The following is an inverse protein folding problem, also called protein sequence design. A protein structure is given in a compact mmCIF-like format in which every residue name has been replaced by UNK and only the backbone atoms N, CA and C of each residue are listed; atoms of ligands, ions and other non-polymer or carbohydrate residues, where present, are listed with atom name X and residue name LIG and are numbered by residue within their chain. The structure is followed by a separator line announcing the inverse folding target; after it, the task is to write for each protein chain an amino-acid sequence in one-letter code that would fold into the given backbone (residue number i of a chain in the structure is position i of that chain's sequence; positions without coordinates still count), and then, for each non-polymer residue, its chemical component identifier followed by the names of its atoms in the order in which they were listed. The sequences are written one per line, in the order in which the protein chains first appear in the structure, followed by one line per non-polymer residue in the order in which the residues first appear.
data_IF_503693072822
#
_entry.id   IF_503693072822
#
_cell.length_a   1.000
_cell.length_b   1.000
_cell.length_c   1.000
_cell.angle_alpha   90.00
_cell.angle_beta   90.00
_cell.angle_gamma   90.00
#
_symmetry.space_group_name_H-M   'P 1'
#
loop_
_entity.id
_entity.type
_entity.pdbx_description
1 polymer ?
#
# COMPACT_ATOMS: atom_id res chain seq x y z
N UNK A 1 -50.63 24.13 47.57
CA UNK A 1 -49.65 24.57 46.80
C UNK A 1 -49.60 23.40 45.32
N UNK A 2 -49.23 24.42 44.24
CA UNK A 2 -48.77 23.63 42.80
C UNK A 2 -47.94 22.47 43.32
N UNK A 3 -47.90 21.45 42.13
CA UNK A 3 -48.11 20.93 41.34
C UNK A 3 -48.11 19.29 40.47
N UNK A 4 -48.35 18.93 39.93
CA UNK A 4 -48.66 19.09 38.04
C UNK A 4 -49.21 17.67 37.78
N UNK A 5 -50.03 17.20 36.66
CA UNK A 5 -50.92 15.99 35.76
C UNK A 5 -49.57 15.57 34.81
N UNK A 6 -49.78 14.49 34.87
CA UNK A 6 -49.86 13.90 32.84
C UNK A 6 -50.78 12.83 32.89
N UNK A 7 -51.40 12.62 31.86
CA UNK A 7 -52.73 11.83 31.31
C UNK A 7 -52.18 10.42 30.51
N UNK A 8 -53.11 9.62 30.23
CA UNK A 8 -53.44 8.77 29.55
C UNK A 8 -54.87 9.51 28.54
N UNK A 9 -54.56 8.75 27.55
CA UNK A 9 -55.97 8.46 26.61
C UNK A 9 -55.48 7.68 25.21
N UNK A 10 -55.41 6.73 24.55
CA UNK A 10 -55.96 5.96 23.43
C UNK A 10 -57.59 6.50 22.80
N UNK A 11 -57.43 6.48 21.28
CA UNK A 11 -58.16 6.44 20.85
C UNK A 11 -57.78 5.75 19.09
N UNK A 12 -58.19 4.39 18.85
CA UNK A 12 -59.49 4.11 18.65
C UNK A 12 -59.48 4.07 16.40
N UNK A 13 -59.51 2.84 16.17
CA UNK A 13 -60.01 3.00 14.20
C UNK A 13 -60.97 3.15 13.90
N UNK A 14 -61.45 3.54 12.75
CA UNK A 14 -61.63 2.09 11.69
C UNK A 14 -60.78 2.29 10.31
N UNK A 15 -60.96 1.67 9.42
CA UNK A 15 -61.27 1.26 8.05
C UNK A 15 -62.19 1.57 7.37
N UNK A 16 -62.01 1.29 5.88
CA UNK A 16 -62.91 0.80 4.34
C UNK A 16 -62.64 1.65 3.08
N UNK A 17 -61.77 0.83 2.60
CA UNK A 17 -62.15 0.65 0.99
C UNK A 17 -63.29 1.30 0.06
N UNK A 18 -62.98 1.91 -1.59
CA UNK A 18 -62.56 0.99 -2.35
C UNK A 18 -61.90 1.95 -3.95
N UNK A 19 -60.82 1.34 -4.74
CA UNK A 19 -60.81 1.71 -5.95
C UNK A 19 -61.79 1.69 -6.45
N UNK A 20 -61.48 1.70 -8.30
CA UNK A 20 -60.06 2.33 -8.94
C UNK A 20 -60.07 3.22 -9.73
N UNK A 21 -59.39 3.66 -10.72
CA UNK A 21 -59.02 4.29 -11.87
C UNK A 21 -57.66 4.30 -12.66
N UNK A 22 -57.12 3.91 -14.09
CA UNK A 22 -56.08 3.69 -14.61
C UNK A 22 -55.36 4.81 -14.83
N UNK A 23 -53.91 5.06 -14.88
CA UNK A 23 -53.23 6.16 -15.87
C UNK A 23 -51.33 5.83 -15.77
N UNK A 24 -50.94 5.79 -16.91
CA UNK A 24 -49.70 5.59 -17.50
C UNK A 24 -49.65 6.75 -18.78
N UNK A 25 -48.29 6.67 -19.03
CA UNK A 25 -46.99 6.92 -18.24
C UNK A 25 -46.08 8.22 -18.34
N UNK A 26 -45.32 8.42 -17.28
CA UNK A 26 -44.34 9.74 -17.75
C UNK A 26 -42.92 9.66 -17.11
N UNK A 27 -41.64 9.81 -18.14
CA UNK A 27 -40.33 9.56 -17.42
C UNK A 27 -39.91 10.79 -16.83
N UNK A 28 -39.08 11.05 -15.79
CA UNK A 28 -37.72 12.02 -16.11
C UNK A 28 -37.32 11.36 -14.65
N UNK A 29 -35.94 10.99 -14.74
CA UNK A 29 -34.52 11.51 -14.79
C UNK A 29 -34.11 11.74 -13.22
N UNK A 30 -32.87 11.23 -13.62
CA UNK A 30 -31.77 10.96 -14.64
C UNK A 30 -30.57 9.94 -14.22
N UNK A 31 -30.26 8.58 -15.07
CA UNK A 31 -29.31 8.07 -15.45
C UNK A 31 -28.98 8.14 -17.09
N UNK A 32 -27.59 7.95 -17.08
CA UNK A 32 -27.42 8.20 -18.74
C UNK A 32 -27.44 9.42 -19.25
N UNK A 33 -26.25 10.08 -19.79
CA UNK A 33 -25.59 10.48 -21.09
C UNK A 33 -24.72 11.57 -20.64
N UNK A 34 -23.78 11.38 -21.36
CA UNK A 34 -22.35 12.79 -21.55
C UNK A 34 -20.99 12.17 -22.52
N UNK A 35 -21.35 11.29 -23.68
CA UNK A 35 -20.40 10.93 -24.21
C UNK A 35 -20.48 12.35 -25.26
N UNK A 36 -19.18 12.57 -25.37
CA UNK A 36 -18.32 13.01 -27.16
C UNK A 36 -18.46 14.35 -27.33
N UNK A 37 -17.50 14.52 -27.71
CA UNK A 37 -16.86 15.89 -28.97
C UNK A 37 -16.60 17.25 -27.92
N UNK A 38 -15.13 16.85 -27.86
CA UNK A 38 -14.39 18.47 -28.36
C UNK A 38 -13.45 18.48 -29.37
N UNK A 39 -13.40 19.20 -30.40
CA UNK A 39 -12.56 18.33 -31.68
C UNK A 39 -12.33 20.21 -31.83
N UNK A 40 -10.55 20.36 -32.44
CA UNK A 40 -10.15 21.08 -32.91
C UNK A 40 -9.70 22.16 -32.08
N UNK A 41 -8.52 22.44 -31.80
CA UNK A 41 -7.46 23.03 -32.09
C UNK A 41 -5.98 22.77 -32.25
N UNK A 42 -5.39 23.14 -33.19
CA UNK A 42 -3.78 22.32 -33.11
C UNK A 42 -2.18 23.74 -32.89
N UNK A 43 -1.33 23.52 -32.58
CA UNK A 43 -0.42 24.36 -32.43
C UNK A 43 0.70 23.96 -33.07
N UNK A 44 1.73 24.35 -33.32
CA UNK A 44 2.92 23.50 -34.44
C UNK A 44 3.91 22.77 -33.63
N UNK A 45 4.70 21.46 -35.02
CA UNK A 45 5.26 20.65 -34.45
C UNK A 45 6.31 21.20 -33.90
N UNK A 46 6.88 20.86 -32.34
CA UNK A 46 8.46 20.93 -32.04
C UNK A 46 9.20 19.61 -33.00
N UNK A 47 10.55 19.46 -33.48
CA UNK A 47 11.05 18.65 -33.64
C UNK A 47 10.90 17.46 -32.56
N UNK A 48 10.58 15.83 -33.41
CA UNK A 48 10.79 14.70 -32.70
C UNK A 48 12.51 14.57 -32.83
N UNK A 49 13.34 14.78 -31.81
CA UNK A 49 14.67 13.79 -31.55
C UNK A 49 13.98 12.99 -31.66
N UNK A 50 14.64 11.54 -32.17
CA UNK A 50 14.69 10.71 -31.92
C UNK A 50 16.07 10.43 -31.64
N UNK A 51 15.69 10.27 -29.33
CA UNK A 51 16.44 9.11 -28.81
C UNK A 51 16.42 8.09 -28.95
N UNK A 52 17.36 7.58 -30.06
CA UNK A 52 17.97 6.36 -30.20
C UNK A 52 18.17 5.59 -29.10
N UNK A 53 17.40 4.49 -28.66
CA UNK A 53 17.36 4.06 -27.81
C UNK A 53 17.94 2.92 -28.01
N UNK A 54 19.74 2.91 -27.55
CA UNK A 54 20.52 2.63 -27.11
C UNK A 54 20.28 1.26 -25.80
N UNK A 55 20.32 0.12 -26.18
CA UNK A 55 19.94 -0.66 -25.04
C UNK A 55 21.26 0.07 -23.92
N UNK A 56 21.07 0.63 -22.91
CA UNK A 56 21.69 1.06 -21.55
C UNK A 56 21.30 -0.49 -20.85
N UNK A 57 23.28 -1.00 -20.66
CA UNK A 57 23.16 -1.95 -19.38
C UNK A 57 22.40 -1.15 -18.47
N UNK A 58 21.30 -2.27 -17.76
CA UNK A 58 20.62 -2.05 -16.82
C UNK A 58 21.79 -1.56 -15.84
N UNK A 59 21.31 -1.00 -14.86
CA UNK A 59 22.55 -0.28 -14.26
C UNK A 59 22.17 -0.86 -12.16
N UNK A 60 22.89 -1.65 -11.95
CA UNK A 60 22.94 -2.32 -10.75
C UNK A 60 22.54 -1.11 -9.35
N UNK A 61 22.45 0.16 -9.85
CA UNK A 61 22.16 1.34 -9.07
C UNK A 61 20.52 1.40 -9.31
N UNK A 62 19.96 1.43 -10.27
CA UNK A 62 18.66 1.71 -11.35
C UNK A 62 17.76 1.67 -9.96
N UNK A 63 17.14 1.97 -9.35
CA UNK A 63 16.27 1.88 -8.44
C UNK A 63 15.45 0.68 -8.17
N UNK A 64 14.29 0.82 -9.45
CA UNK A 64 13.57 -0.55 -9.70
C UNK A 64 14.24 -2.13 -9.71
N UNK A 65 15.65 -1.83 -9.70
CA UNK A 65 16.40 -3.33 -9.79
C UNK A 65 16.69 -2.90 -8.35
N UNK A 66 16.99 -2.59 -7.72
CA UNK A 66 17.31 -2.53 -6.41
C UNK A 66 16.03 -3.12 -5.46
N UNK A 67 14.97 -2.37 -5.45
CA UNK A 67 14.01 -2.69 -4.95
C UNK A 67 13.37 -4.32 -5.57
N UNK A 68 13.21 -4.47 -6.68
CA UNK A 68 12.90 -6.16 -7.12
C UNK A 68 14.33 -7.08 -6.91
N UNK A 69 15.24 -6.77 -6.42
CA UNK A 69 16.47 -7.54 -5.37
C UNK A 69 15.88 -7.43 -4.27
N UNK A 70 15.48 -6.93 -3.15
CA UNK A 70 15.44 -6.67 -2.04
C UNK A 70 13.58 -7.10 -1.90
N UNK A 71 13.03 -7.39 -2.40
CA UNK A 71 11.55 -7.97 -2.86
C UNK A 71 11.85 -9.78 -2.66
N UNK A 72 13.12 -10.38 -3.51
CA UNK A 72 13.51 -11.74 -3.18
C UNK A 72 13.66 -12.55 -2.53
N UNK A 73 13.97 -12.35 -1.52
CA UNK A 73 14.04 -12.91 0.25
C UNK A 73 12.75 -12.38 0.49
N UNK A 74 12.21 -11.16 0.14
CA UNK A 74 10.96 -11.18 1.07
C UNK A 74 9.81 -12.13 0.54
N UNK A 75 10.01 -12.46 -0.25
CA UNK A 75 8.71 -12.84 -1.23
C UNK A 75 8.88 -14.82 -1.08
N UNK A 76 10.08 -15.34 -0.59
CA UNK A 76 10.41 -16.23 -0.07
C UNK A 76 9.77 -17.21 1.50
N UNK A 77 9.99 -15.46 2.17
CA UNK A 77 9.94 -16.22 3.76
C UNK A 77 8.37 -15.79 3.54
N UNK A 78 7.74 -14.92 3.48
CA UNK A 78 6.58 -14.88 3.37
C UNK A 78 5.56 -16.13 3.07
N UNK A 79 6.29 -16.93 1.76
CA UNK A 79 6.07 -18.55 1.59
C UNK A 79 5.75 -19.53 2.65
N UNK A 80 6.96 -19.08 3.70
CA UNK A 80 7.32 -19.89 4.60
C UNK A 80 6.17 -19.22 6.03
N UNK A 81 5.94 -18.11 5.89
CA UNK A 81 4.64 -17.45 7.07
C UNK A 81 3.54 -17.74 6.92
N UNK A 82 3.50 -18.03 5.25
CA UNK A 82 1.75 -18.20 5.04
C UNK A 82 1.31 -19.81 5.13
N UNK A 83 2.11 -20.38 5.39
CA UNK A 83 2.19 -21.89 4.91
C UNK A 83 0.84 -22.59 6.36
N UNK A 84 0.45 -23.35 5.69
CA UNK A 84 -0.44 -24.17 6.44
C UNK A 84 0.69 -25.68 6.37
N UNK A 85 1.53 -25.80 5.93
CA UNK A 85 2.14 -26.99 6.10
C UNK A 85 3.60 -27.11 6.59
N UNK A 86 3.87 -25.64 7.35
CA UNK A 86 4.97 -25.20 7.97
C UNK A 86 4.98 -25.47 9.76
N UNK A 87 5.99 -26.14 10.45
CA UNK A 87 5.93 -25.69 11.81
C UNK A 87 6.17 -24.83 12.90
N UNK A 88 5.88 -24.46 13.51
CA UNK A 88 5.65 -22.91 14.20
C UNK A 88 7.03 -22.55 14.29
N UNK A 89 7.93 -23.33 14.83
CA UNK A 89 9.43 -23.11 14.70
C UNK A 89 10.12 -22.97 13.40
N UNK A 90 9.80 -23.31 12.00
CA UNK A 90 10.21 -22.68 10.25
C UNK A 90 9.82 -21.72 10.68
N UNK A 91 8.51 -21.35 11.33
CA UNK A 91 7.85 -19.66 11.01
C UNK A 91 8.47 -19.11 11.95
N UNK A 92 8.62 -18.93 13.13
CA UNK A 92 9.61 -18.28 14.15
C UNK A 92 11.21 -18.13 13.00
N UNK A 93 11.87 -18.94 12.52
CA UNK A 93 13.09 -18.84 12.18
C UNK A 93 13.12 -17.94 10.96
N UNK A 94 11.84 -18.56 10.21
CA UNK A 94 11.42 -17.11 9.15
C UNK A 94 11.01 -15.71 9.40
N UNK A 95 10.36 -15.50 10.52
CA UNK A 95 10.46 -14.45 10.89
C UNK A 95 11.35 -13.38 11.21
N UNK A 96 12.20 -13.83 12.27
CA UNK A 96 13.20 -13.35 12.58
C UNK A 96 14.25 -12.62 11.35
N UNK A 97 14.21 -13.99 10.22
CA UNK A 97 15.06 -13.10 8.90
C UNK A 97 14.13 -12.12 8.27
N UNK A 98 13.22 -12.38 8.46
CA UNK A 98 11.70 -11.29 7.75
C UNK A 98 11.77 -10.15 8.13
N UNK A 99 11.26 -10.29 9.38
CA UNK A 99 10.77 -8.73 9.83
C UNK A 99 12.71 -8.25 10.04
N UNK A 100 13.60 -8.83 10.15
CA UNK A 100 14.86 -7.91 10.03
C UNK A 100 14.99 -6.84 8.19
N UNK A 101 14.65 -7.99 7.32
CA UNK A 101 15.26 -7.38 6.04
C UNK A 101 13.86 -6.98 5.26
N UNK A 102 12.60 -6.62 6.11
CA UNK A 102 11.61 -5.67 6.40
C UNK A 102 11.82 -4.20 6.69
N UNK A 103 12.26 -4.07 7.60
CA UNK A 103 12.65 -3.35 8.82
C UNK A 103 13.93 -2.62 7.54
N UNK A 104 14.81 -3.31 7.24
CA UNK A 104 15.92 -3.04 6.27
C UNK A 104 15.91 -2.33 4.86
N UNK A 105 14.55 -2.34 4.28
CA UNK A 105 14.09 -2.16 2.79
C UNK A 105 13.16 -0.82 2.77
N UNK A 106 12.06 -1.15 4.10
CA UNK A 106 10.99 0.26 3.97
C UNK A 106 11.51 1.39 4.40
N UNK A 107 12.37 1.56 5.64
CA UNK A 107 12.88 2.54 5.93
C UNK A 107 14.21 3.77 4.67
N UNK A 108 14.84 2.63 4.08
CA UNK A 108 15.51 2.89 3.08
C UNK A 108 14.58 3.70 1.65
N UNK A 109 13.54 2.97 1.73
CA UNK A 109 12.59 3.11 0.57
C UNK A 109 11.81 4.39 0.67
N UNK A 110 11.55 4.43 1.98
CA UNK A 110 10.82 5.89 2.14
C UNK A 110 11.41 7.46 2.14
N UNK A 111 12.62 7.01 2.68
CA UNK A 111 13.72 8.25 2.73
C UNK A 111 14.63 8.77 1.38
N UNK A 112 14.00 7.90 0.69
CA UNK A 112 14.65 7.85 -0.80
C UNK A 112 13.61 7.89 -1.70
N UNK A 113 13.08 6.53 -2.59
CA UNK A 113 12.13 6.54 -3.27
C UNK A 113 11.21 7.17 -3.07
N UNK A 114 10.01 7.45 -1.99
CA UNK A 114 8.98 8.22 -1.83
C UNK A 114 9.40 9.47 -1.10
N UNK A 115 10.20 9.68 -1.02
CA UNK A 115 10.73 11.49 -0.92
C UNK A 115 10.94 11.69 -2.21
N UNK A 116 11.56 11.13 -2.93
CA UNK A 116 11.40 12.00 -4.64
C UNK A 116 9.93 11.63 -5.23
N UNK A 117 9.59 10.60 -5.00
CA UNK A 117 8.22 10.56 -5.52
C UNK A 117 6.94 11.76 -5.03
N UNK A 118 6.70 11.91 -4.06
CA UNK A 118 6.09 13.18 -3.50
C UNK A 118 6.22 14.63 -4.19
N UNK A 119 7.75 14.61 -5.13
CA UNK A 119 7.93 15.88 -6.18
C UNK A 119 7.03 15.23 -7.07
N UNK A 120 6.71 14.69 -7.56
CA UNK A 120 5.55 13.70 -8.43
C UNK A 120 3.83 14.06 -8.48
N UNK A 121 3.74 14.29 -8.84
CA UNK A 121 2.16 14.34 -9.06
C UNK A 121 1.45 13.44 -9.70
N UNK A 122 2.14 12.16 -10.58
CA UNK A 122 1.78 10.71 -10.51
C UNK A 122 2.06 9.89 -9.96
N UNK A 123 2.84 10.50 -8.74
CA UNK A 123 3.55 9.36 -7.80
C UNK A 123 3.19 9.52 -6.56
N UNK A 124 2.66 10.45 -6.15
CA UNK A 124 2.71 11.43 -4.83
C UNK A 124 1.40 10.56 -4.13
N UNK A 125 0.07 9.83 -4.61
CA UNK A 125 -0.82 8.92 -4.12
C UNK A 125 -0.39 7.87 -3.19
N UNK A 126 0.56 7.44 -4.24
CA UNK A 126 0.80 5.85 -4.53
C UNK A 126 2.47 6.07 -2.68
N UNK A 127 3.32 7.11 -3.01
CA UNK A 127 4.06 7.33 -2.33
C UNK A 127 3.39 7.02 -0.85
N UNK A 128 1.69 8.19 -0.47
CA UNK A 128 1.34 7.82 1.04
C UNK A 128 1.00 7.25 1.04
N UNK A 129 0.16 5.97 -0.32
CA UNK A 129 -0.03 4.54 0.46
C UNK A 129 0.64 3.54 0.85
N UNK A 130 1.86 3.60 0.07
CA UNK A 130 3.13 2.53 0.83
C UNK A 130 3.50 3.33 2.11
N UNK A 131 3.38 4.28 2.44
CA UNK A 131 3.85 4.96 3.83
C UNK A 131 3.14 4.53 4.78
N UNK A 132 1.64 4.41 4.97
CA UNK A 132 0.90 4.07 5.59
C UNK A 132 0.54 2.58 5.28
N UNK A 133 0.84 1.73 4.68
CA UNK A 133 1.26 0.40 4.90
C UNK A 133 2.37 -0.06 5.54
N UNK A 134 3.75 0.45 5.37
CA UNK A 134 4.58 0.28 6.37
C UNK A 134 4.33 0.85 7.71
N UNK A 135 3.58 1.84 8.00
CA UNK A 135 3.03 2.15 9.55
C UNK A 135 2.42 1.07 10.03
N UNK A 136 1.17 0.31 9.00
CA UNK A 136 0.93 -0.60 9.24
C UNK A 136 1.35 -1.60 9.74
N UNK A 137 2.50 -2.01 8.94
CA UNK A 137 3.17 -3.28 8.90
C UNK A 137 4.09 -3.33 9.93
N UNK A 138 4.86 -2.12 10.60
CA UNK A 138 5.76 -1.87 11.92
C UNK A 138 4.88 -2.12 13.22
N UNK A 139 3.86 -1.21 13.13
CA UNK A 139 3.12 -1.75 14.42
C UNK A 139 2.73 -3.27 14.37
N UNK A 140 2.30 -4.02 13.19
CA UNK A 140 2.08 -5.28 13.64
C UNK A 140 3.79 -6.77 13.42
N UNK A 141 4.56 -5.76 13.47
CA UNK A 141 5.72 -6.17 14.07
C UNK A 141 6.09 -6.01 15.63
N UNK A 142 5.21 -5.23 15.72
CA UNK A 142 5.56 -4.61 16.93
C UNK A 142 4.45 -5.65 18.07
N UNK A 143 3.50 -5.50 17.34
CA UNK A 143 2.24 -6.83 18.08
C UNK A 143 2.49 -7.91 17.99
N UNK A 144 3.79 -8.31 17.23
CA UNK A 144 4.14 -10.01 16.59
C UNK A 144 5.56 -9.99 17.97
N UNK A 145 5.97 -9.10 18.33
CA UNK A 145 7.11 -9.27 19.14
C UNK A 145 6.77 -8.91 20.35
N UNK A 146 5.72 -8.72 21.01
CA UNK A 146 5.33 -8.42 21.99
C UNK A 146 4.73 -9.52 22.67
N UNK A 147 4.24 -10.78 21.90
CA UNK A 147 3.43 -11.92 22.37
C UNK A 147 4.41 -13.00 23.24
N UNK A 148 3.79 -13.44 24.02
CA UNK A 148 4.09 -14.61 25.05
C UNK A 148 4.50 -15.91 23.91
N UNK A 149 5.42 -17.36 24.69
CA UNK A 149 5.59 -18.74 24.16
C UNK A 149 4.31 -19.24 23.91
N UNK A 150 3.53 -18.79 25.22
CA UNK A 150 1.90 -19.04 25.14
C UNK A 150 0.53 -18.56 24.51
N UNK A 151 1.13 -17.89 23.59
CA UNK A 151 0.25 -16.92 22.75
C UNK A 151 0.42 -17.71 21.01
N UNK A 152 0.90 -19.04 21.10
CA UNK A 152 1.09 -19.55 19.69
C UNK A 152 -0.08 -19.27 19.12
N UNK A 153 -0.99 -19.18 18.94
CA UNK A 153 -2.38 -18.82 17.99
C UNK A 153 -2.35 -17.75 17.71
N UNK A 154 -2.36 -16.76 18.08
CA UNK A 154 -2.43 -15.21 17.85
C UNK A 154 -0.86 -14.96 17.39
N UNK A 155 0.15 -15.48 17.96
CA UNK A 155 1.52 -15.25 16.97
C UNK A 155 1.15 -15.65 15.15
N UNK A 156 0.87 -16.88 15.09
CA UNK A 156 0.92 -17.70 13.73
C UNK A 156 -0.03 -16.86 12.99
N UNK A 157 -1.47 -16.18 13.50
CA UNK A 157 -2.48 -15.54 13.04
C UNK A 157 -1.57 -14.32 12.55
N UNK A 158 -1.54 -13.62 13.26
CA UNK A 158 -0.34 -12.10 13.03
C UNK A 158 0.72 -12.03 12.12
N UNK A 159 1.44 -13.57 12.45
CA UNK A 159 2.49 -13.58 10.76
C UNK A 159 1.86 -13.84 9.87
N UNK A 160 0.92 -14.61 9.94
CA UNK A 160 -0.20 -14.88 8.47
C UNK A 160 -0.35 -13.28 8.29
N UNK A 161 -0.78 -12.66 9.00
CA UNK A 161 -1.64 -11.77 7.84
C UNK A 161 -0.14 -10.54 7.78
N UNK A 162 0.23 -10.53 8.14
CA UNK A 162 1.87 -9.71 8.19
C UNK A 162 2.63 -9.95 6.66
N UNK A 163 2.56 -11.39 6.46
CA UNK A 163 2.99 -12.02 5.54
C UNK A 163 1.89 -11.66 4.28
N UNK A 164 0.62 -11.65 4.43
CA UNK A 164 -0.28 -11.35 3.61
C UNK A 164 -0.61 -9.98 2.95
N UNK A 165 -0.15 -8.75 3.92
CA UNK A 165 0.00 -7.52 3.49
C UNK A 165 1.41 -7.44 3.01
N UNK A 166 2.18 -7.74 3.07
CA UNK A 166 3.55 -7.38 2.72
C UNK A 166 3.65 -8.05 0.90
N UNK A 167 3.18 -9.16 0.78
CA UNK A 167 2.85 -9.91 -0.43
C UNK A 167 2.12 -8.70 -1.43
N UNK A 168 1.15 -8.50 -1.15
CA UNK A 168 0.00 -7.21 -1.72
C UNK A 168 1.12 -6.18 -1.71
N UNK A 169 1.11 -5.69 -0.96
CA UNK A 169 1.95 -4.66 -1.29
C UNK A 169 3.17 -4.43 -2.37
N UNK A 170 3.83 -5.44 -2.14
CA UNK A 170 5.21 -5.70 -3.12
C UNK A 170 4.45 -6.17 -4.69
N UNK A 171 3.37 -6.32 -4.51
CA UNK A 171 2.56 -6.49 -5.89
C UNK A 171 2.03 -5.17 -6.35
N UNK A 172 1.20 -4.39 -5.47
CA UNK A 172 1.19 -3.06 -6.08
C UNK A 172 2.70 -2.62 -6.40
N UNK A 173 3.13 -2.29 -5.61
CA UNK A 173 4.93 -1.78 -6.26
C UNK A 173 5.09 -2.35 -7.58
N UNK A 174 5.29 -3.51 -7.63
CA UNK A 174 6.27 -4.09 -9.31
C UNK A 174 4.92 -4.03 -9.88
N UNK A 175 3.73 -4.11 -9.71
CA UNK A 175 2.81 -4.31 -11.39
C UNK A 175 2.40 -2.87 -11.56
N UNK A 176 2.59 -1.62 -10.54
CA UNK A 176 2.14 -0.45 -10.91
C UNK A 176 2.78 0.65 -10.83
N UNK A 177 3.85 0.67 -9.34
CA UNK A 177 4.42 2.09 -8.87
C UNK A 177 5.63 2.06 -9.25
N UNK A 178 6.48 0.68 -9.70
CA UNK A 178 7.88 0.61 -10.03
C UNK A 178 7.85 1.11 -12.17
N UNK A 179 6.37 0.68 -12.41
CA UNK A 179 6.30 0.93 -13.79
C UNK A 179 6.07 2.01 -14.24
N UNK A 180 5.71 3.15 -13.05
CA UNK A 180 5.62 4.29 -13.45
C UNK A 180 6.35 5.24 -12.99
N UNK A 181 7.62 4.81 -11.95
CA UNK A 181 8.83 5.38 -11.84
C UNK A 181 9.71 5.64 -12.91
N UNK A 182 9.77 3.78 -13.27
CA UNK A 182 9.78 3.84 -15.12
C UNK A 182 9.77 4.82 -16.37
N UNK A 183 8.41 5.53 -16.41
CA UNK A 183 7.56 6.27 -16.92
C UNK A 183 8.59 7.43 -16.53
N UNK A 184 8.06 8.44 -15.27
CA UNK A 184 8.55 9.32 -15.13
C UNK A 184 9.85 10.05 -14.69
N UNK A 185 10.72 9.07 -14.31
CA UNK A 185 12.01 9.18 -13.66
C UNK A 185 13.25 8.12 -14.90
N UNK A 186 13.92 9.61 -15.35
CA UNK A 186 15.25 8.65 -16.36
C UNK A 186 16.04 8.22 -15.92
N UNK A 187 16.90 7.26 -16.67
CA UNK A 187 18.27 6.36 -15.74
C UNK A 187 18.54 7.26 -15.29
N UNK A 188 19.47 8.35 -15.28
CA UNK A 188 20.47 8.98 -14.28
C UNK A 188 19.86 9.32 -12.45
N UNK A 189 18.03 9.52 -13.28
CA UNK A 189 17.73 9.75 -11.84
C UNK A 189 17.38 8.38 -11.00
N UNK A 190 16.82 7.75 -12.02
CA UNK A 190 16.76 6.53 -10.97
C UNK A 190 18.17 5.62 -10.47
N UNK A 191 18.95 5.96 -11.17
CA UNK A 191 20.43 5.34 -10.43
C UNK A 191 21.13 6.70 -9.38
N UNK A 192 20.65 7.45 -9.24
CA UNK A 192 20.94 8.48 -8.13
C UNK A 192 19.83 7.87 -6.75
N UNK A 193 18.97 7.71 -7.02
CA UNK A 193 17.83 7.32 -6.07
C UNK A 193 18.38 6.15 -5.68
N UNK A 194 18.77 5.07 -6.41
CA UNK A 194 19.16 3.73 -5.85
C UNK A 194 20.31 3.74 -5.05
N UNK A 195 21.38 5.00 -5.27
CA UNK A 195 22.40 4.96 -4.74
C UNK A 195 22.13 5.55 -3.82
N UNK A 196 20.87 6.45 -2.98
CA UNK A 196 20.46 6.80 -2.15
C UNK A 196 20.10 6.00 -1.17
N UNK A 197 18.70 5.12 -1.67
CA UNK A 197 18.43 3.89 -1.08
C UNK A 197 19.58 2.81 -0.33
N UNK A 198 20.94 2.23 -1.11
CA UNK A 198 21.63 1.41 -0.79
C UNK A 198 22.39 2.31 0.41
N UNK A 199 22.63 3.37 0.47
CA UNK A 199 23.67 4.88 1.33
C UNK A 199 22.42 4.40 2.75
N UNK A 200 21.64 4.36 2.53
CA UNK A 200 20.96 4.54 3.63
C UNK A 200 20.40 3.53 4.20
N UNK A 201 20.24 2.25 3.40
CA UNK A 201 20.77 0.53 3.85
C UNK A 201 21.61 0.55 4.44
N UNK A 202 22.87 0.93 4.13
CA UNK A 202 24.25 0.59 4.82
C UNK A 202 24.12 1.34 5.95
N UNK A 203 23.80 2.44 6.02
CA UNK A 203 23.89 3.40 7.31
C UNK A 203 22.72 2.51 8.39
N UNK A 204 21.72 1.88 7.91
CA UNK A 204 20.57 1.93 8.87
C UNK A 204 20.98 0.20 9.64
N UNK A 205 22.07 -0.38 8.79
CA UNK A 205 22.43 -1.52 8.81
C UNK A 205 23.67 -1.87 9.56
N UNK A 206 24.35 -0.30 9.60
CA UNK A 206 26.22 -0.66 10.41
C UNK A 206 25.59 0.16 11.88
N UNK A 207 24.05 0.57 12.34
CA UNK A 207 24.15 0.47 14.01
C UNK A 207 23.83 -0.72 14.59
N UNK A 208 23.65 -1.20 14.30
CA UNK A 208 23.57 -2.89 15.35
C UNK A 208 24.99 -3.65 15.79
N UNK A 209 26.09 -3.28 16.05
CA UNK A 209 27.60 -3.50 16.84
C UNK A 209 27.55 -2.92 17.30
N UNK A 210 27.80 -1.82 18.05
CA UNK A 210 28.13 -0.69 19.22
C UNK A 210 26.85 -0.51 20.52
N UNK A 211 26.99 -1.47 21.19
CA UNK A 211 26.82 -0.96 22.97
C UNK A 211 25.17 -1.20 23.30
N UNK A 212 25.05 -1.83 23.75
CA UNK A 212 23.64 -1.30 24.95
C UNK A 212 24.71 -2.14 26.31
N UNK A 213 25.83 -1.68 26.51
CA UNK A 213 26.18 -1.97 28.15
C UNK A 213 26.31 -0.72 28.84
N UNK A 214 25.02 0.13 29.48
CA UNK A 214 25.28 0.38 30.52
C UNK A 214 24.43 0.29 31.69
N UNK A 215 25.40 -0.16 32.81
CA UNK A 215 24.77 0.01 34.40
C UNK A 215 23.04 -0.45 35.09
#
# INVERSE_FOLDING_TARGET
MATKSKSKSKAKAPAKSKAPAKKAPAKKAAQQAAKAIAKKQKPAARPKQSAKASKAKESKFDIIKVIEDDHKPLKKLIKILTSDKKTIDEKRDAYEEFAHLLLAHARPEEQSMYAHMHENQELNAEAYEGETEHDITDQLISDIDGLGMDEEDEWEAKVKVLGELVEHHIEEEEEEMLPTIKKQFNAEMREHIGREFLRLKEEGVGVTEEGYDEE
#
